data_IF_253128763560
#
_entry.id   IF_253128763560
#
_cell.length_a   1.000
_cell.length_b   1.000
_cell.length_c   1.000
_cell.angle_alpha   90.00
_cell.angle_beta   90.00
_cell.angle_gamma   90.00
#
_symmetry.space_group_name_H-M   'P 1'
#
loop_
_entity.id
_entity.type
_entity.pdbx_description
1 polymer ?
#
# COMPACT_ATOMS: atom_id res chain seq x y z
N UNK A 1 -28.54 35.01 -19.56
CA UNK A 1 -29.23 34.06 -18.01
C UNK A 1 -28.76 32.24 -18.14
N UNK A 2 -28.23 32.00 -18.89
CA UNK A 2 -27.64 30.16 -19.07
C UNK A 2 -26.72 29.61 -18.64
N UNK A 3 -25.62 30.63 -18.40
CA UNK A 3 -24.34 29.48 -17.88
C UNK A 3 -24.58 29.49 -16.25
N UNK A 4 -25.02 30.28 -15.58
CA UNK A 4 -25.26 30.03 -13.92
C UNK A 4 -25.64 28.48 -13.69
N UNK A 5 -26.44 28.01 -14.67
CA UNK A 5 -27.39 26.73 -14.39
C UNK A 5 -26.62 25.90 -14.58
N UNK A 6 -25.52 25.91 -15.84
CA UNK A 6 -25.00 24.69 -15.83
C UNK A 6 -23.52 24.51 -14.85
N UNK A 7 -22.96 25.57 -14.31
CA UNK A 7 -21.89 25.85 -12.83
C UNK A 7 -22.75 24.64 -11.96
N UNK A 8 -24.06 25.59 -11.47
CA UNK A 8 -25.05 24.43 -10.43
C UNK A 8 -24.94 22.53 -11.28
N UNK A 9 -25.06 22.28 -12.08
CA UNK A 9 -25.48 20.95 -12.43
C UNK A 9 -23.80 20.54 -12.09
N UNK A 10 -23.04 20.97 -12.44
CA UNK A 10 -21.54 20.14 -12.44
C UNK A 10 -21.35 20.27 -11.05
N UNK A 11 -21.65 21.01 -10.17
CA UNK A 11 -21.22 20.91 -8.68
C UNK A 11 -22.13 20.13 -7.70
N UNK A 12 -23.56 19.68 -8.17
CA UNK A 12 -24.23 18.86 -7.85
C UNK A 12 -23.51 17.41 -8.72
N UNK A 13 -23.17 17.53 -9.50
CA UNK A 13 -22.44 16.11 -9.80
C UNK A 13 -20.83 15.57 -8.89
N UNK A 14 -20.29 16.99 -8.58
CA UNK A 14 -18.96 16.19 -8.05
C UNK A 14 -19.62 16.33 -6.38
N UNK A 15 -20.80 16.65 -5.84
CA UNK A 15 -21.09 16.77 -4.93
C UNK A 15 -21.53 15.10 -4.53
N UNK A 16 -22.27 14.77 -5.25
CA UNK A 16 -23.33 13.53 -5.38
C UNK A 16 -22.52 12.48 -5.11
N UNK A 17 -21.45 12.59 -6.58
CA UNK A 17 -20.29 11.32 -6.51
C UNK A 17 -19.91 11.53 -5.73
N UNK A 18 -18.99 12.11 -4.70
CA UNK A 18 -18.16 11.96 -3.68
C UNK A 18 -18.61 11.31 -2.38
N UNK A 19 -19.81 12.07 -2.02
CA UNK A 19 -21.05 11.49 -0.81
C UNK A 19 -21.51 9.80 -1.19
N UNK A 20 -21.85 9.57 -2.51
CA UNK A 20 -21.73 8.15 -2.74
C UNK A 20 -20.88 7.41 -2.53
N UNK A 21 -19.34 7.52 -3.20
CA UNK A 21 -17.90 6.77 -2.49
C UNK A 21 -17.53 6.81 -1.46
N UNK A 22 -18.47 7.81 -0.38
CA UNK A 22 -17.54 8.11 1.41
C UNK A 22 -19.07 6.88 2.00
N UNK A 23 -20.42 7.09 1.03
CA UNK A 23 -21.06 6.12 2.26
C UNK A 23 -20.76 4.80 1.44
N UNK A 24 -20.86 4.11 0.12
CA UNK A 24 -20.42 2.94 0.26
C UNK A 24 -18.98 2.49 0.67
N UNK A 25 -18.02 3.18 1.12
CA UNK A 25 -17.03 3.00 1.98
C UNK A 25 -17.08 2.61 3.23
N UNK A 26 -18.49 3.50 3.55
CA UNK A 26 -18.51 3.29 5.71
C UNK A 26 -19.10 1.71 5.50
N UNK A 27 -19.95 1.88 4.72
CA UNK A 27 -20.91 0.58 4.75
C UNK A 27 -20.11 -0.74 4.76
N UNK A 28 -18.99 -0.34 3.62
CA UNK A 28 -17.99 -1.98 3.77
C UNK A 28 -17.30 -2.01 4.80
N UNK A 29 -17.04 -0.71 5.41
CA UNK A 29 -16.05 -0.92 6.64
C UNK A 29 -16.92 -1.59 7.67
N UNK A 30 -17.76 -0.76 8.03
CA UNK A 30 -19.16 -1.78 8.86
C UNK A 30 -19.21 -2.69 9.35
N UNK A 31 -18.68 -3.68 7.41
CA UNK A 31 -19.46 -4.92 7.89
C UNK A 31 -18.35 -5.69 8.14
N UNK A 32 -17.14 -4.73 7.42
CA UNK A 32 -15.63 -5.72 8.00
C UNK A 32 -15.41 -5.73 9.50
N UNK A 33 -15.83 -4.76 10.32
CA UNK A 33 -15.37 -4.28 11.27
C UNK A 33 -16.49 -5.54 12.37
N UNK A 34 -17.50 -5.94 11.98
CA UNK A 34 -18.66 -6.91 12.52
C UNK A 34 -18.16 -7.79 12.00
N UNK A 35 -17.13 -8.33 10.96
CA UNK A 35 -16.75 -9.58 10.89
C UNK A 35 -15.03 -9.69 11.15
N UNK A 36 -14.75 -8.70 11.59
CA UNK A 36 -13.20 -8.58 12.69
C UNK A 36 -13.81 -9.04 14.02
N UNK A 37 -14.68 -8.58 14.57
CA UNK A 37 -15.26 -9.37 15.89
C UNK A 37 -15.81 -10.39 16.00
N UNK A 38 -16.39 -10.93 15.01
CA UNK A 38 -16.50 -12.06 15.34
C UNK A 38 -15.21 -13.13 14.70
N UNK A 39 -14.48 -13.12 14.83
CA UNK A 39 -13.12 -13.92 14.12
C UNK A 39 -11.99 -14.08 14.79
N UNK A 40 -12.13 -15.34 15.23
CA UNK A 40 -11.05 -16.24 15.76
C UNK A 40 -9.66 -15.48 15.37
N UNK A 41 -8.40 -16.10 16.03
CA UNK A 41 -7.21 -15.45 15.27
C UNK A 41 -6.95 -16.58 14.29
N UNK A 42 -7.52 -16.68 13.21
CA UNK A 42 -7.21 -17.24 12.24
C UNK A 42 -6.82 -16.50 10.77
N UNK A 43 -6.71 -17.26 9.38
CA UNK A 43 -6.31 -16.80 8.10
C UNK A 43 -7.50 -15.94 7.88
N UNK A 44 -8.97 -16.00 8.25
CA UNK A 44 -9.98 -14.87 7.99
C UNK A 44 -9.75 -13.65 8.53
N UNK A 45 -9.15 -13.75 10.17
CA UNK A 45 -9.10 -12.31 10.35
C UNK A 45 -8.15 -11.37 10.05
N UNK A 46 -7.13 -12.42 9.88
CA UNK A 46 -5.90 -11.77 8.63
C UNK A 46 -6.14 -10.79 7.23
N UNK A 47 -7.10 -11.89 6.71
CA UNK A 47 -7.72 -11.50 5.54
C UNK A 47 -8.97 -10.26 5.73
N UNK A 48 -9.52 -9.87 6.77
CA UNK A 48 -10.30 -9.10 7.17
C UNK A 48 -9.68 -7.58 7.36
N UNK A 49 -8.33 -7.91 7.92
CA UNK A 49 -7.36 -6.65 8.65
C UNK A 49 -6.66 -6.25 6.53
N UNK A 50 -6.86 -7.08 5.79
CA UNK A 50 -5.44 -6.23 4.78
C UNK A 50 -7.33 -5.81 3.69
N UNK A 51 -8.33 -6.12 4.16
CA UNK A 51 -9.49 -5.63 3.43
C UNK A 51 -9.57 -4.38 4.47
N UNK A 52 -9.57 -3.87 5.60
CA UNK A 52 -9.98 -2.91 6.09
C UNK A 52 -8.78 -1.98 6.03
N UNK A 53 -7.29 -2.42 5.55
CA UNK A 53 -6.28 -1.43 5.38
C UNK A 53 -6.24 -0.93 3.63
N UNK A 54 -7.51 -1.55 2.91
CA UNK A 54 -7.67 -0.81 1.85
C UNK A 54 -8.48 -0.27 1.90
N UNK A 55 -9.66 -0.42 2.59
CA UNK A 55 -11.21 0.55 2.42
C UNK A 55 -10.83 1.78 3.46
N UNK A 56 -9.69 1.94 4.52
CA UNK A 56 -9.64 2.97 5.10
C UNK A 56 -8.45 3.25 4.50
N UNK A 57 -7.95 3.57 3.04
CA UNK A 57 -7.12 4.25 2.76
C UNK A 57 -7.35 5.75 2.38
N UNK A 58 -8.60 6.48 2.57
CA UNK A 58 -8.93 7.69 2.76
C UNK A 58 -8.64 8.28 4.38
N UNK A 59 -8.33 7.67 5.07
CA UNK A 59 -8.29 7.84 6.29
C UNK A 59 -6.99 7.39 7.17
N UNK A 60 -5.64 8.34 7.06
CA UNK A 60 -4.63 7.52 7.14
C UNK A 60 -4.44 7.13 8.47
N UNK A 61 -4.86 7.71 10.10
CA UNK A 61 -4.75 7.60 11.22
C UNK A 61 -5.61 6.10 11.46
N UNK A 62 -6.83 5.36 11.04
CA UNK A 62 -7.69 4.89 11.26
C UNK A 62 -6.66 3.39 10.27
N UNK A 63 -6.43 4.00 9.22
CA UNK A 63 -5.58 2.98 7.88
C UNK A 63 -4.41 2.37 9.26
N UNK A 64 -3.63 3.03 9.78
CA UNK A 64 -2.45 2.40 10.14
C UNK A 64 -2.98 1.79 11.32
N UNK A 65 -3.81 2.29 12.31
CA UNK A 65 -4.04 1.54 13.48
C UNK A 65 -4.94 -0.05 12.67
N UNK A 66 -5.35 -0.05 11.73
CA UNK A 66 -5.22 -1.89 11.23
C UNK A 66 -4.59 -2.30 10.40
N UNK A 67 -3.05 -1.25 10.28
CA UNK A 67 -1.83 -2.08 9.56
C UNK A 67 -1.10 -2.59 10.86
N UNK A 68 -1.47 -1.73 11.88
CA UNK A 68 -0.70 -2.26 13.17
C UNK A 68 -1.22 -3.39 13.91
N UNK A 69 -2.15 -3.64 13.97
CA UNK A 69 -3.50 -4.66 13.96
C UNK A 69 -2.83 -6.07 13.09
N UNK A 70 -3.10 -6.07 11.91
CA UNK A 70 -2.69 -6.81 10.82
C UNK A 70 -0.91 -7.19 11.16
N UNK A 71 -0.13 -6.69 11.50
CA UNK A 71 1.25 -6.71 12.40
C UNK A 71 1.30 -7.89 13.25
N UNK A 72 0.49 -7.36 14.11
CA UNK A 72 0.49 -7.89 15.78
C UNK A 72 -0.15 -9.20 15.52
N UNK A 73 -1.84 -9.35 14.77
CA UNK A 73 -2.09 -10.49 14.47
C UNK A 73 -0.90 -11.52 13.34
N UNK A 74 -0.50 -11.01 12.26
CA UNK A 74 0.59 -12.03 11.36
C UNK A 74 1.60 -12.47 12.61
N UNK A 75 2.10 -12.01 13.50
CA UNK A 75 3.09 -12.25 14.57
C UNK A 75 2.58 -13.10 15.35
N UNK A 76 1.29 -12.95 15.70
CA UNK A 76 0.81 -14.09 16.83
C UNK A 76 0.66 -15.68 16.06
N UNK A 77 0.02 -15.48 15.01
CA UNK A 77 0.13 -16.43 14.20
C UNK A 77 0.95 -17.22 13.61
N UNK A 78 2.02 -16.78 13.33
CA UNK A 78 3.65 -16.44 12.99
C UNK A 78 3.21 -16.95 11.43
N UNK A 79 2.04 -16.10 10.54
CA UNK A 79 1.99 -15.78 9.42
C UNK A 79 2.95 -14.89 8.84
N UNK A 80 4.39 -15.43 7.91
CA UNK A 80 5.10 -14.97 6.90
C UNK A 80 4.65 -14.31 5.77
N UNK A 81 3.41 -14.40 5.33
CA UNK A 81 2.90 -13.97 3.80
C UNK A 81 2.39 -12.34 4.51
N UNK A 82 1.14 -12.30 5.43
CA UNK A 82 0.81 -11.40 6.18
C UNK A 82 1.88 -10.75 6.94
N UNK A 83 2.73 -10.56 7.67
CA UNK A 83 3.76 -9.90 8.42
C UNK A 83 4.27 -9.01 7.40
N UNK A 84 5.16 -9.68 5.97
CA UNK A 84 5.55 -9.22 4.71
C UNK A 84 4.29 -7.89 4.44
N UNK A 85 3.01 -8.42 4.47
CA UNK A 85 2.04 -7.44 3.81
C UNK A 85 2.12 -6.64 5.01
N UNK A 86 2.04 -6.53 6.46
CA UNK A 86 1.88 -5.43 6.96
C UNK A 86 2.77 -4.56 6.93
N UNK A 87 4.04 -5.11 6.73
CA UNK A 87 5.40 -3.75 6.39
C UNK A 87 5.34 -3.39 5.29
N UNK A 88 4.87 -3.72 3.87
CA UNK A 88 4.10 -3.12 2.76
C UNK A 88 3.20 -2.40 2.79
N UNK A 89 2.54 -1.95 3.69
CA UNK A 89 1.17 -1.06 3.86
C UNK A 89 1.82 -0.07 4.92
N UNK A 90 2.99 -0.25 5.68
CA UNK A 90 3.52 0.75 6.20
C UNK A 90 4.71 1.43 5.70
N UNK A 91 5.60 0.82 4.45
CA UNK A 91 5.75 1.38 3.63
C UNK A 91 4.87 2.56 2.52
N UNK A 92 3.94 2.13 1.91
CA UNK A 92 3.33 3.22 1.31
C UNK A 92 2.72 3.90 2.17
N UNK A 93 2.26 3.82 3.65
CA UNK A 93 2.42 5.33 4.20
C UNK A 93 3.34 6.29 4.54
N UNK A 94 4.24 5.51 4.71
CA UNK A 94 5.84 6.64 4.57
C UNK A 94 5.77 7.17 3.79
N UNK A 95 5.34 6.65 2.20
CA UNK A 95 5.48 7.14 1.15
C UNK A 95 4.32 8.31 0.92
N UNK A 96 3.45 8.13 1.39
CA UNK A 96 2.17 9.29 1.29
C UNK A 96 2.44 9.95 2.01
N UNK A 97 3.45 10.00 3.49
CA UNK A 97 3.71 11.01 3.78
C UNK A 97 5.17 11.67 3.45
N UNK A 98 5.59 10.96 2.70
CA UNK A 98 6.85 11.67 1.78
C UNK A 98 8.11 11.47 2.65
N UNK A 99 8.43 10.39 3.55
CA UNK A 99 9.08 9.91 4.73
C UNK A 99 9.85 9.12 4.70
N UNK A 100 10.94 9.10 3.77
CA UNK A 100 11.50 7.71 2.73
C UNK A 100 12.77 7.45 4.31
N UNK A 101 13.10 8.02 5.62
CA UNK A 101 13.71 7.87 6.26
C UNK A 101 13.07 5.93 6.95
N UNK A 102 11.79 6.72 7.66
CA UNK A 102 10.79 5.75 8.05
C UNK A 102 11.01 4.28 7.17
N UNK A 103 10.30 4.90 5.41
CA UNK A 103 9.98 3.94 4.91
C UNK A 103 11.05 2.60 4.49
N UNK A 104 12.37 3.33 4.47
CA UNK A 104 13.87 2.38 4.47
C UNK A 104 13.77 1.59 5.44
N UNK A 105 13.14 1.69 6.97
CA UNK A 105 12.91 1.00 7.95
C UNK A 105 11.82 -0.27 7.64
N UNK A 106 10.82 -0.01 7.19
CA UNK A 106 10.08 -0.99 7.01
C UNK A 106 10.94 -1.86 5.71
N UNK A 107 11.41 -1.35 4.29
CA UNK A 107 12.09 -2.03 3.80
C UNK A 107 13.01 -2.60 4.04
N UNK A 108 13.90 -2.51 5.09
CA UNK A 108 15.01 -3.28 5.93
C UNK A 108 14.40 -4.83 6.89
N UNK A 109 13.02 -4.57 6.86
CA UNK A 109 12.31 -5.76 7.49
C UNK A 109 11.85 -6.60 6.67
N UNK A 110 10.98 -5.79 5.53
CA UNK A 110 10.63 -6.43 4.52
C UNK A 110 11.59 -7.17 3.22
N UNK A 111 12.32 -6.89 2.96
CA UNK A 111 13.40 -6.96 1.91
C UNK A 111 13.77 -9.31 3.13
N UNK A 112 14.48 -8.94 4.03
CA UNK A 112 15.14 -10.24 3.97
C UNK A 112 14.12 -11.47 4.62
N UNK A 113 12.82 -11.02 4.68
CA UNK A 113 11.84 -11.71 5.34
C UNK A 113 11.31 -12.63 3.76
N UNK A 114 11.09 -11.22 3.08
CA UNK A 114 10.15 -11.81 1.72
C UNK A 114 10.68 -12.56 0.72
N UNK A 115 12.17 -11.91 0.60
CA UNK A 115 13.31 -13.01 -0.21
C UNK A 115 13.18 -14.29 0.25
N UNK A 116 13.57 -14.70 1.50
CA UNK A 116 13.48 -15.90 2.43
C UNK A 116 12.15 -16.52 2.24
N UNK A 117 11.65 -16.43 1.99
CA UNK A 117 9.88 -16.71 1.52
C UNK A 117 9.77 -16.92 0.31
N UNK A 118 10.42 -16.25 -0.40
CA UNK A 118 10.08 -16.35 -2.27
C UNK A 118 9.16 -15.45 -2.19
N UNK A 119 8.55 -13.92 -1.35
CA UNK A 119 7.60 -13.33 -1.93
C UNK A 119 7.82 -12.60 -2.88
N UNK A 120 8.85 -12.40 -3.76
CA UNK A 120 9.61 -11.17 -4.62
C UNK A 120 8.44 -10.12 -5.17
N UNK A 121 7.42 -10.44 -5.48
CA UNK A 121 6.25 -9.44 -5.83
C UNK A 121 6.08 -7.89 -4.72
N UNK A 122 6.55 -8.57 -3.50
CA UNK A 122 6.41 -7.62 -2.38
C UNK A 122 7.79 -7.06 -1.83
N UNK A 123 8.43 -7.83 -2.21
CA UNK A 123 10.16 -7.03 -2.48
C UNK A 123 9.98 -5.44 -3.20
N UNK A 124 9.82 -5.97 -4.84
CA UNK A 124 9.55 -4.76 -5.82
C UNK A 124 9.06 -3.78 -5.62
N UNK A 125 7.39 -4.11 -4.84
CA UNK A 125 7.07 -2.89 -4.36
C UNK A 125 7.36 -2.18 -3.80
N UNK A 126 7.84 -3.00 -2.64
CA UNK A 126 8.73 -2.07 -2.02
C UNK A 126 9.62 -0.92 -2.08
N UNK A 127 10.63 -1.64 -2.86
CA UNK A 127 11.16 -0.82 -3.36
C UNK A 127 11.40 0.13 -4.47
N UNK A 128 10.35 0.21 -5.07
CA UNK A 128 9.45 0.89 -6.20
C UNK A 128 9.22 2.32 -5.48
N UNK A 129 8.75 2.16 -4.04
CA UNK A 129 8.47 2.90 -3.65
C UNK A 129 9.79 3.67 -2.98
N UNK A 130 10.83 3.46 -2.36
CA UNK A 130 11.98 3.73 -2.18
C UNK A 130 12.19 4.77 -3.09
N UNK A 131 12.57 4.09 -4.59
CA UNK A 131 12.86 4.67 -5.79
C UNK A 131 12.27 6.11 -6.54
N UNK A 132 11.07 5.69 -6.07
CA UNK A 132 10.30 6.88 -6.85
C UNK A 132 10.12 8.36 -5.81
N UNK A 133 10.40 7.78 -4.19
CA UNK A 133 10.15 9.42 -3.56
C UNK A 133 11.75 9.54 -4.12
N UNK A 134 13.00 8.98 -4.67
CA UNK A 134 14.24 9.55 -4.80
C UNK A 134 13.90 10.75 -6.22
N UNK A 135 12.72 10.37 -6.71
CA UNK A 135 12.21 11.25 -7.83
C UNK A 135 11.61 12.69 -6.92
N UNK A 136 10.95 12.64 -6.20
CA UNK A 136 10.64 13.45 -5.14
C UNK A 136 11.71 14.61 -5.00
N UNK A 137 12.59 13.82 -4.37
CA UNK A 137 13.68 14.34 -3.49
C UNK A 137 15.08 14.82 -4.06
N UNK A 138 14.88 15.04 -5.92
CA UNK A 138 15.58 15.17 -6.70
C UNK A 138 17.23 14.65 -6.89
N UNK A 139 17.13 13.43 -6.37
CA UNK A 139 18.43 12.23 -6.18
C UNK A 139 18.22 11.40 -7.47
N UNK A 140 19.19 11.96 -8.85
CA UNK A 140 18.36 11.68 -9.81
C UNK A 140 20.28 9.97 -10.25
N UNK A 141 21.23 10.44 -9.60
CA UNK A 141 22.11 9.71 -9.41
C UNK A 141 21.97 7.94 -8.97
N UNK A 142 21.61 8.19 -7.62
CA UNK A 142 21.02 7.34 -6.63
C UNK A 142 19.54 6.81 -7.41
N UNK A 143 18.67 6.99 -8.10
CA UNK A 143 17.35 6.49 -8.72
C UNK A 143 18.03 5.81 -9.88
N UNK A 144 19.15 6.12 -10.70
CA UNK A 144 19.17 4.95 -11.86
C UNK A 144 20.03 4.00 -11.40
N UNK A 145 21.03 4.30 -10.25
CA UNK A 145 21.53 2.95 -9.96
C UNK A 145 20.86 1.74 -9.42
N UNK A 146 19.55 2.40 -8.47
CA UNK A 146 18.63 1.67 -7.76
C UNK A 146 17.73 1.22 -8.55
N UNK A 147 17.14 1.79 -9.31
CA UNK A 147 16.28 1.09 -10.63
C UNK A 147 16.79 0.27 -11.90
N UNK A 148 18.11 0.82 -11.92
CA UNK A 148 19.09 -0.42 -12.60
C UNK A 148 19.12 -1.48 -11.94
N UNK A 149 19.82 -1.81 -10.48
CA UNK A 149 19.71 -2.60 -9.75
C UNK A 149 18.70 -3.99 -9.55
N UNK A 150 17.23 -2.96 -9.47
CA UNK A 150 16.07 -3.70 -8.76
C UNK A 150 15.89 -4.05 -10.24
N UNK A 151 15.98 -3.86 -11.89
CA UNK A 151 15.43 -4.36 -12.94
C UNK A 151 16.79 -5.67 -12.95
N UNK A 152 17.90 -5.55 -12.84
CA UNK A 152 18.43 -6.88 -13.14
C UNK A 152 17.96 -8.05 -12.27
N UNK A 153 17.73 -7.61 -10.72
CA UNK A 153 17.37 -8.73 -9.68
C UNK A 153 15.99 -9.00 -10.24
N UNK A 154 14.86 -8.76 -10.74
CA UNK A 154 13.88 -9.03 -11.53
C UNK A 154 14.22 -9.59 -12.61
N UNK A 155 14.83 -8.91 -13.62
CA UNK A 155 14.78 -10.14 -14.65
C UNK A 155 15.89 -11.47 -14.27
N UNK A 156 16.45 -11.90 -13.47
CA UNK A 156 17.19 -12.68 -13.23
C UNK A 156 16.29 -14.09 -12.33
N UNK A 157 15.25 -13.39 -11.36
CA UNK A 157 14.58 -14.18 -10.87
C UNK A 157 13.39 -14.06 -11.97
N UNK A 158 13.24 -13.98 -13.71
CA UNK A 158 11.97 -13.80 -13.94
C UNK A 158 10.68 -13.24 -13.76
N UNK A 159 10.90 -12.21 -12.61
CA UNK A 159 9.66 -11.73 -12.31
C UNK A 159 9.07 -10.82 -13.04
N UNK A 160 7.87 -11.32 -14.28
CA UNK A 160 7.19 -9.98 -14.94
C UNK A 160 7.17 -8.45 -13.96
N UNK A 161 6.56 -8.99 -12.89
CA UNK A 161 6.20 -7.57 -11.96
C UNK A 161 7.24 -7.08 -11.84
N UNK A 162 8.30 -7.19 -11.09
CA UNK A 162 9.16 -6.26 -10.81
C UNK A 162 10.08 -5.71 -12.16
N UNK A 163 9.98 -6.55 -13.67
CA UNK A 163 10.42 -6.29 -14.87
C UNK A 163 9.79 -5.03 -14.76
N UNK A 164 8.80 -5.09 -14.68
CA UNK A 164 7.38 -3.54 -15.12
C UNK A 164 7.64 -2.72 -14.54
N UNK A 165 7.68 -2.72 -12.83
CA UNK A 165 7.76 -1.71 -11.91
C UNK A 165 9.12 -1.03 -11.85
N UNK A 166 10.11 -1.66 -12.11
CA UNK A 166 11.56 -1.21 -12.95
C UNK A 166 11.73 -0.36 -13.67
N UNK A 167 10.97 -0.76 -15.24
CA UNK A 167 10.56 0.22 -16.29
C UNK A 167 10.20 1.34 -15.66
N UNK A 168 9.35 1.31 -14.77
CA UNK A 168 8.08 2.37 -14.47
C UNK A 168 8.79 3.70 -13.90
N UNK A 169 9.57 2.98 -12.80
CA UNK A 169 10.68 4.01 -11.77
C UNK A 169 11.97 4.71 -13.14
N UNK A 170 12.35 3.99 -14.21
CA UNK A 170 13.37 4.49 -15.11
C UNK A 170 12.81 5.60 -16.21
N UNK A 171 11.11 5.96 -16.21
CA UNK A 171 10.39 6.35 -17.20
C UNK A 171 10.12 7.48 -16.99
#
# INVERSE_FOLDING_TARGET
MRMNKIILLLSWMFLGGVAYVYAGDSSAKEILMQKLESTGHDTLRLKTLCELVDVCKPEPIVRKQYVDELLKEAESQKDNLYKCRAYLYHIYICFNENNREELRKWLDLLVPLAKKEKYYDLVFLGEQCDIDLLVLNESFEELEDRATDMLHEAQALKNNKGIVLAYQSIA
#
